data_IF_444443356248
#
_entry.id   IF_444443356248
#
_cell.length_a   1.000
_cell.length_b   1.000
_cell.length_c   1.000
_cell.angle_alpha   90.00
_cell.angle_beta   90.00
_cell.angle_gamma   90.00
#
_symmetry.space_group_name_H-M   'P 1'
#
loop_
_entity.id
_entity.type
_entity.pdbx_description
1 polymer ?
#
# COMPACT_ATOMS: atom_id res chain seq x y z
N UNK A 1 7.80 -34.28 14.09
CA UNK A 1 7.47 -35.75 14.60
C UNK A 1 6.10 -35.93 13.60
N UNK A 2 5.48 -36.47 13.12
CA UNK A 2 4.59 -36.78 12.09
C UNK A 2 3.19 -37.06 13.10
N UNK A 3 2.10 -36.56 12.44
CA UNK A 3 1.04 -37.59 13.52
C UNK A 3 0.75 -37.95 14.40
N UNK A 4 0.67 -39.23 13.95
CA UNK A 4 1.26 -40.76 14.44
C UNK A 4 2.19 -40.70 15.54
N UNK A 5 2.99 -40.47 15.33
CA UNK A 5 4.43 -39.73 16.44
C UNK A 5 4.06 -38.93 17.52
N UNK A 6 3.25 -38.01 17.42
CA UNK A 6 2.52 -37.00 18.31
C UNK A 6 1.35 -37.53 19.01
N UNK A 7 0.35 -38.20 18.81
CA UNK A 7 -0.97 -38.81 19.42
C UNK A 7 0.17 -40.30 20.02
N UNK A 8 0.78 -40.80 19.73
CA UNK A 8 1.71 -41.72 20.45
C UNK A 8 2.05 -41.51 21.44
N UNK A 9 3.05 -40.32 21.77
CA UNK A 9 4.09 -39.57 22.48
C UNK A 9 2.98 -39.02 23.65
N UNK A 10 2.03 -38.49 22.77
CA UNK A 10 0.86 -37.87 23.97
C UNK A 10 0.23 -38.99 24.81
N UNK A 11 -0.21 -39.92 24.22
CA UNK A 11 -0.87 -41.42 25.13
C UNK A 11 0.67 -42.12 26.07
N UNK A 12 1.36 -41.93 25.61
CA UNK A 12 2.57 -42.36 26.60
C UNK A 12 3.06 -41.70 27.48
N UNK A 13 2.95 -40.40 27.10
CA UNK A 13 3.16 -39.05 28.22
C UNK A 13 1.96 -39.49 29.56
N UNK A 14 0.73 -39.75 29.27
CA UNK A 14 -0.34 -39.32 29.76
C UNK A 14 -0.88 -41.01 30.07
N UNK A 15 0.64 -42.00 30.03
CA UNK A 15 0.14 -43.45 30.24
C UNK A 15 -0.59 -44.09 30.30
N UNK A 16 -1.40 -44.15 28.50
CA UNK A 16 -2.15 -45.25 28.23
C UNK A 16 -2.13 -45.83 27.33
N UNK A 17 -3.20 -46.82 27.29
CA UNK A 17 -2.50 -48.08 27.23
C UNK A 17 -3.22 -47.62 25.17
N UNK A 18 -3.01 -48.20 24.01
CA UNK A 18 -4.09 -48.26 22.80
C UNK A 18 -5.38 -48.61 23.06
N UNK A 19 -5.74 -49.50 24.05
CA UNK A 19 -7.31 -50.19 24.01
C UNK A 19 -7.52 -48.68 24.92
N UNK A 20 -7.00 -47.76 26.34
CA UNK A 20 -7.49 -47.15 26.62
C UNK A 20 -7.83 -45.86 26.21
N UNK A 21 -6.88 -45.43 25.35
CA UNK A 21 -6.95 -44.25 24.34
C UNK A 21 -8.16 -44.33 23.47
N UNK A 22 -8.28 -46.14 22.90
CA UNK A 22 -9.53 -46.03 21.59
C UNK A 22 -10.77 -46.00 22.55
N UNK A 23 -11.04 -46.60 23.75
CA UNK A 23 -12.44 -46.47 24.66
C UNK A 23 -12.66 -44.78 25.05
N UNK A 24 -11.64 -44.09 25.21
CA UNK A 24 -12.01 -42.39 25.73
C UNK A 24 -11.74 -41.87 24.22
N UNK A 25 -11.00 -42.10 23.20
CA UNK A 25 -12.06 -41.35 21.92
C UNK A 25 -13.15 -42.20 21.31
N UNK A 26 -13.55 -42.98 21.53
CA UNK A 26 -15.17 -44.05 21.15
C UNK A 26 -14.74 -44.43 19.70
N UNK A 27 -13.13 -45.22 19.70
CA UNK A 27 -12.77 -46.07 18.20
C UNK A 27 -12.23 -47.39 18.71
N UNK A 28 -12.03 -48.19 17.74
CA UNK A 28 -10.96 -49.31 18.44
C UNK A 28 -10.02 -49.05 17.89
N UNK A 29 -9.31 -50.11 19.32
CA UNK A 29 -8.21 -49.96 18.83
C UNK A 29 -7.14 -49.76 18.02
N UNK A 30 -7.49 -50.66 16.96
CA UNK A 30 -7.01 -50.70 15.57
C UNK A 30 -6.75 -49.62 15.16
N UNK A 31 -8.19 -48.77 15.34
CA UNK A 31 -8.19 -47.44 14.72
C UNK A 31 -6.73 -46.58 15.24
N UNK A 32 -6.76 -46.34 16.62
CA UNK A 32 -5.45 -46.02 16.94
C UNK A 32 -4.33 -46.40 16.58
N UNK A 33 -4.03 -47.53 16.83
CA UNK A 33 -2.59 -48.44 16.05
C UNK A 33 -2.31 -48.04 14.64
N UNK A 34 -3.48 -47.73 13.44
CA UNK A 34 -2.94 -47.24 12.44
C UNK A 34 -2.89 -46.11 12.40
N UNK A 35 -3.50 -44.79 13.49
CA UNK A 35 -3.15 -43.72 13.24
C UNK A 35 -1.61 -43.77 14.25
N UNK A 36 -1.25 -44.28 14.92
CA UNK A 36 0.18 -44.10 15.07
C UNK A 36 1.70 -44.35 14.51
N UNK A 37 0.81 -45.62 13.59
CA UNK A 37 1.77 -46.19 12.59
C UNK A 37 2.04 -45.13 11.29
N UNK A 38 0.34 -43.98 11.06
CA UNK A 38 0.34 -43.30 9.95
C UNK A 38 0.13 -44.38 8.62
N UNK A 39 -0.97 -45.13 9.32
CA UNK A 39 -1.65 -46.05 7.99
C UNK A 39 -3.12 -45.24 7.68
N UNK A 40 -3.44 -44.14 8.68
CA UNK A 40 -4.65 -43.72 8.22
C UNK A 40 -4.58 -42.37 9.29
N UNK A 41 -5.24 -41.93 9.01
CA UNK A 41 -5.54 -40.25 10.02
C UNK A 41 -6.79 -40.33 10.19
N UNK A 42 -7.09 -39.47 11.83
CA UNK A 42 -8.24 -39.37 12.29
C UNK A 42 -8.87 -38.49 11.45
N UNK A 43 -10.18 -38.57 11.74
CA UNK A 43 -10.98 -37.20 11.21
C UNK A 43 -10.90 -36.06 12.14
N UNK A 44 -11.71 -35.07 11.60
CA UNK A 44 -11.79 -33.61 12.35
C UNK A 44 -12.35 -34.21 13.36
N UNK A 45 -13.34 -34.74 13.95
CA UNK A 45 -14.35 -35.20 15.16
C UNK A 45 -13.24 -36.17 16.13
N UNK A 46 -12.41 -36.78 15.67
CA UNK A 46 -11.54 -37.67 16.55
C UNK A 46 -10.63 -36.96 16.85
N UNK A 47 -10.11 -35.79 15.95
CA UNK A 47 -8.88 -34.63 16.02
C UNK A 47 -9.22 -33.74 17.43
N UNK A 48 -10.26 -33.01 16.96
CA UNK A 48 -10.62 -32.34 18.54
C UNK A 48 -11.17 -32.90 19.30
N UNK A 49 -11.34 -34.65 19.58
CA UNK A 49 -11.40 -35.21 20.93
C UNK A 49 -10.29 -35.40 21.74
N UNK A 50 -8.95 -35.74 20.30
CA UNK A 50 -7.62 -36.07 21.08
C UNK A 50 -7.25 -34.27 21.30
N UNK A 51 -7.23 -34.00 20.83
CA UNK A 51 -7.14 -31.66 21.55
C UNK A 51 -7.47 -31.81 22.66
N UNK A 52 -8.86 -32.35 22.90
CA UNK A 52 -9.49 -31.75 23.89
C UNK A 52 -8.82 -32.62 25.18
N UNK A 53 -8.85 -33.80 24.91
CA UNK A 53 -8.23 -35.28 25.84
C UNK A 53 -7.00 -34.83 26.74
N UNK A 54 -6.06 -34.63 25.98
CA UNK A 54 -4.47 -34.14 26.04
C UNK A 54 -4.37 -32.59 26.14
N UNK A 55 -5.15 -31.56 25.80
CA UNK A 55 -5.01 -30.13 26.33
C UNK A 55 -4.26 -29.76 25.20
N UNK A 56 -4.04 -30.15 24.07
CA UNK A 56 -2.93 -29.48 22.82
C UNK A 56 -4.08 -29.50 21.94
N UNK A 57 -3.31 -28.19 21.47
CA UNK A 57 -4.43 -27.45 20.23
C UNK A 57 -3.88 -28.18 18.47
N UNK A 58 -5.24 -28.30 18.01
CA UNK A 58 -5.18 -29.30 16.65
C UNK A 58 -4.01 -28.98 15.48
N UNK A 59 -3.91 -27.41 15.83
CA UNK A 59 -2.32 -26.87 14.97
C UNK A 59 -1.56 -27.85 15.62
N UNK A 60 -0.99 -28.03 16.97
CA UNK A 60 -0.05 -28.82 17.29
C UNK A 60 -0.01 -30.46 17.09
N UNK A 61 -1.38 -31.31 17.09
CA UNK A 61 -0.89 -31.90 16.47
C UNK A 61 -0.73 -32.41 14.87
N UNK A 62 -1.58 -31.69 14.08
CA UNK A 62 -1.57 -31.74 12.65
C UNK A 62 0.10 -31.18 12.13
N UNK A 63 0.66 -30.19 12.70
CA UNK A 63 2.16 -30.14 12.44
C UNK A 63 3.17 -31.32 12.20
N UNK A 64 4.11 -31.00 10.99
CA UNK A 64 5.11 -31.71 11.06
C UNK A 64 6.39 -30.81 11.92
N UNK A 65 7.39 -31.19 13.06
CA UNK A 65 8.46 -30.55 13.24
C UNK A 65 9.35 -29.66 12.42
N UNK A 66 9.22 -30.16 10.93
CA UNK A 66 9.66 -29.90 10.10
C UNK A 66 9.67 -28.64 9.72
N UNK A 67 8.04 -28.44 9.90
CA UNK A 67 7.46 -26.69 9.59
C UNK A 67 6.92 -26.12 10.23
N UNK A 68 8.32 -25.64 11.72
CA UNK A 68 7.11 -24.72 12.82
C UNK A 68 7.22 -23.43 12.24
N UNK A 69 6.22 -22.73 13.03
CA UNK A 69 5.25 -21.96 12.38
C UNK A 69 7.05 -21.01 12.20
N UNK A 70 6.72 -20.25 10.72
CA UNK A 70 7.16 -19.02 10.70
C UNK A 70 6.47 -18.20 11.97
N UNK A 71 7.88 -18.02 12.86
CA UNK A 71 7.13 -16.91 14.11
C UNK A 71 6.85 -15.61 13.10
N UNK A 72 5.59 -15.59 12.70
CA UNK A 72 4.98 -14.45 11.69
C UNK A 72 5.23 -12.85 13.47
N UNK A 73 5.88 -12.48 12.66
CA UNK A 73 6.37 -10.88 13.65
C UNK A 73 5.00 -10.08 12.80
N UNK A 74 4.03 -10.83 13.53
CA UNK A 74 3.03 -10.36 13.01
C UNK A 74 2.85 -9.29 13.88
N UNK A 75 1.88 -8.27 14.01
CA UNK A 75 1.30 -7.00 14.85
C UNK A 75 0.35 -7.11 15.22
N UNK A 76 -0.10 -7.81 16.30
CA UNK A 76 -1.25 -8.04 17.51
C UNK A 76 -1.85 -6.56 17.88
N UNK A 77 -2.68 -6.12 17.15
CA UNK A 77 -3.64 -5.03 17.12
C UNK A 77 -4.53 -5.19 17.97
N UNK A 78 -4.27 -4.15 18.93
CA UNK A 78 -5.81 -3.98 19.61
C UNK A 78 -7.17 -3.04 19.44
N UNK A 79 -7.98 -3.86 19.51
CA UNK A 79 -9.56 -3.40 19.21
C UNK A 79 -9.31 -1.67 19.08
N UNK A 80 -8.75 -1.11 20.30
CA UNK A 80 -8.41 0.30 20.10
C UNK A 80 -7.25 0.91 18.86
N UNK A 81 -6.22 0.67 18.66
CA UNK A 81 -5.36 0.74 17.54
C UNK A 81 -6.22 0.04 16.32
N UNK A 82 -6.95 -0.37 15.70
CA UNK A 82 -7.75 -0.87 14.74
C UNK A 82 -8.71 0.61 14.47
N UNK A 83 -9.24 0.61 15.63
CA UNK A 83 -10.55 2.17 16.04
C UNK A 83 -9.74 3.63 15.26
N UNK A 84 -8.63 3.72 16.24
CA UNK A 84 -7.78 5.16 16.23
C UNK A 84 -7.05 4.86 14.77
N UNK A 85 -6.85 3.87 14.01
CA UNK A 85 -6.04 3.64 13.02
C UNK A 85 -7.27 4.75 11.90
N UNK A 86 -8.50 3.34 11.87
CA UNK A 86 -9.14 4.00 10.92
C UNK A 86 -9.57 5.20 10.95
N UNK A 87 -10.10 5.95 11.95
CA UNK A 87 -10.82 7.03 12.17
C UNK A 87 -9.56 8.64 11.90
N UNK A 88 -8.24 8.11 12.34
CA UNK A 88 -7.41 8.99 11.99
C UNK A 88 -7.44 9.19 10.07
N UNK A 89 -7.07 8.10 9.89
CA UNK A 89 -7.03 8.19 8.58
C UNK A 89 -8.36 8.53 7.69
N UNK A 90 -9.34 8.23 8.32
CA UNK A 90 -10.82 9.00 7.74
C UNK A 90 -10.56 10.92 8.02
N UNK A 91 -10.19 10.98 8.79
CA UNK A 91 -10.32 12.70 9.58
C UNK A 91 -8.90 13.03 8.62
N UNK A 92 -7.91 12.51 8.28
CA UNK A 92 -6.89 13.28 7.92
C UNK A 92 -6.96 13.21 6.21
N UNK A 93 -7.88 12.18 5.61
CA UNK A 93 -8.19 12.10 3.97
C UNK A 93 -7.98 13.51 3.46
N UNK A 94 -9.42 14.15 3.97
CA UNK A 94 -9.53 15.52 2.97
C UNK A 94 -8.44 16.70 3.12
N UNK A 95 -7.52 16.43 4.49
CA UNK A 95 -6.55 17.41 4.32
C UNK A 95 -5.26 16.93 3.33
N UNK A 96 -5.00 15.66 3.01
CA UNK A 96 -4.55 14.70 1.80
C UNK A 96 -4.33 15.67 0.96
N UNK A 97 -5.67 15.34 0.45
CA UNK A 97 -6.52 15.29 -0.84
C UNK A 97 -6.20 17.00 -1.15
N UNK A 98 -6.45 18.05 -0.19
CA UNK A 98 -6.54 19.82 -0.06
C UNK A 98 -5.10 19.93 -0.77
N UNK A 99 -3.96 19.05 0.09
CA UNK A 99 -2.34 19.42 -0.56
C UNK A 99 -2.17 19.05 -1.85
N UNK A 100 -2.63 17.74 -2.23
CA UNK A 100 -2.03 17.66 -3.44
C UNK A 100 -2.94 18.52 -4.71
N UNK A 101 -4.26 18.92 -4.41
CA UNK A 101 -5.22 20.12 -5.66
C UNK A 101 -4.26 21.34 -5.05
N UNK A 102 -4.09 21.70 -3.95
CA UNK A 102 -3.14 23.04 -3.99
C UNK A 102 -1.48 22.40 -4.53
N UNK A 103 -1.27 21.70 -4.64
CA UNK A 103 0.28 21.44 -5.20
C UNK A 103 -0.48 21.82 -7.03
N UNK A 104 -1.60 20.92 -7.49
CA UNK A 104 -1.15 20.82 -8.84
C UNK A 104 -1.99 22.44 -9.24
N UNK A 105 -2.81 23.05 -8.07
CA UNK A 105 -3.21 24.56 -8.72
C UNK A 105 -2.10 25.37 -8.42
N UNK A 106 -1.17 25.28 -8.02
CA UNK A 106 -0.13 26.45 -7.61
C UNK A 106 0.45 26.34 -8.61
N UNK A 107 0.71 26.14 -9.69
CA UNK A 107 1.12 26.81 -10.88
C UNK A 107 -0.12 27.32 -12.08
N UNK A 108 -1.28 27.21 -11.92
CA UNK A 108 -2.21 27.50 -12.59
C UNK A 108 -2.04 29.03 -12.19
N UNK A 109 -1.69 29.64 -11.17
CA UNK A 109 -1.81 31.04 -11.05
C UNK A 109 -0.86 31.84 -11.82
N UNK A 110 0.77 31.54 -12.03
CA UNK A 110 1.46 31.61 -12.91
C UNK A 110 0.81 31.81 -14.40
N UNK A 111 0.74 30.57 -14.92
CA UNK A 111 -0.04 30.54 -16.26
C UNK A 111 -0.83 30.96 -16.60
N UNK A 112 -2.18 31.21 -15.67
CA UNK A 112 -2.90 32.03 -15.62
C UNK A 112 -3.26 33.37 -16.17
N UNK A 113 -2.30 34.20 -14.83
CA UNK A 113 -1.70 35.68 -15.14
C UNK A 113 -0.94 36.15 -16.07
N UNK A 114 0.09 35.21 -16.30
CA UNK A 114 1.12 35.41 -17.89
C UNK A 114 -0.10 35.34 -18.99
N UNK A 115 -0.46 34.30 -19.09
CA UNK A 115 -1.39 34.34 -20.33
C UNK A 115 -2.43 35.56 -20.35
N UNK A 116 -3.25 35.66 -19.12
CA UNK A 116 -3.88 36.69 -19.30
C UNK A 116 -3.53 38.76 -19.39
N UNK A 117 -2.21 38.50 -19.12
CA UNK A 117 -1.25 39.37 -19.46
C UNK A 117 -0.79 39.48 -20.65
N UNK A 118 -0.61 38.43 -21.57
CA UNK A 118 -0.31 38.42 -22.55
C UNK A 118 -1.75 39.32 -23.77
N UNK A 119 -2.89 38.91 -23.28
CA UNK A 119 -3.84 39.15 -23.62
C UNK A 119 -4.77 40.71 -23.24
N UNK A 120 -3.92 41.36 -22.86
CA UNK A 120 -4.19 42.53 -22.28
C UNK A 120 -4.94 43.17 -20.63
N UNK A 121 -5.18 42.00 -20.53
CA UNK A 121 -6.12 41.79 -19.64
C UNK A 121 -5.82 41.95 -17.83
N UNK A 122 -4.24 42.31 -17.68
CA UNK A 122 -4.02 42.80 -16.59
C UNK A 122 -3.10 43.95 -16.41
N UNK A 123 -3.13 44.91 -17.62
CA UNK A 123 -2.23 45.68 -17.63
C UNK A 123 -2.42 46.90 -16.79
N UNK A 124 -3.71 46.88 -16.61
CA UNK A 124 -4.47 47.91 -15.54
C UNK A 124 -4.06 47.94 -13.94
N UNK A 125 -3.71 46.40 -13.73
CA UNK A 125 -3.60 45.63 -12.25
C UNK A 125 -1.74 45.87 -11.86
N UNK A 126 -1.19 45.08 -13.41
CA UNK A 126 0.64 45.00 -13.01
C UNK A 126 1.35 46.12 -13.96
N UNK A 127 2.10 47.07 -13.76
CA UNK A 127 3.04 48.00 -14.77
C UNK A 127 3.34 47.16 -15.71
N UNK A 128 4.07 46.00 -15.49
CA UNK A 128 4.73 45.31 -16.62
C UNK A 128 4.30 43.76 -16.00
N UNK A 129 4.52 43.34 -16.84
CA UNK A 129 4.74 41.29 -17.57
C UNK A 129 5.69 41.05 -16.37
N UNK A 130 7.06 40.94 -16.04
CA UNK A 130 7.99 41.22 -15.08
C UNK A 130 7.31 40.99 -13.69
N UNK A 131 6.47 41.86 -13.26
CA UNK A 131 5.87 42.07 -11.99
C UNK A 131 4.63 41.12 -11.81
N UNK A 132 4.16 40.97 -12.81
CA UNK A 132 3.01 40.21 -12.64
C UNK A 132 3.55 38.44 -12.49
N UNK A 133 4.26 38.20 -13.40
CA UNK A 133 4.78 36.73 -13.37
C UNK A 133 6.00 36.78 -12.13
N UNK A 134 6.33 37.88 -11.61
CA UNK A 134 7.16 37.89 -9.93
C UNK A 134 6.01 37.12 -9.37
N UNK A 135 4.82 38.32 -9.00
CA UNK A 135 3.68 38.07 -8.11
C UNK A 135 3.37 36.92 -7.87
N UNK A 136 2.91 36.44 -9.47
CA UNK A 136 2.59 34.85 -9.56
C UNK A 136 3.70 33.92 -8.90
N UNK A 137 4.51 34.17 -8.81
CA UNK A 137 5.64 33.04 -8.61
C UNK A 137 5.53 33.15 -7.17
N UNK A 138 5.93 34.07 -6.45
CA UNK A 138 5.54 34.38 -4.90
C UNK A 138 4.32 33.50 -4.12
N UNK A 139 2.90 33.68 -4.74
CA UNK A 139 2.16 32.91 -4.79
C UNK A 139 1.99 31.66 -5.11
N UNK A 140 2.55 31.01 -6.39
CA UNK A 140 3.21 29.68 -6.53
C UNK A 140 3.78 28.90 -5.18
N UNK A 141 4.97 30.00 -4.74
CA UNK A 141 5.67 29.29 -3.68
C UNK A 141 4.82 29.05 -2.54
N UNK A 142 4.46 30.10 -1.66
CA UNK A 142 3.24 30.18 -0.89
C UNK A 142 2.49 28.76 -0.77
N UNK A 143 1.45 28.67 -1.65
CA UNK A 143 0.22 27.54 -1.94
C UNK A 143 1.14 25.95 -1.75
N UNK A 144 2.40 25.91 -2.15
CA UNK A 144 3.33 24.89 -1.92
C UNK A 144 3.48 25.32 -0.69
N UNK A 145 4.36 26.05 -0.14
CA UNK A 145 4.42 26.06 1.40
C UNK A 145 3.07 25.14 2.72
N UNK A 146 1.94 26.13 1.82
CA UNK A 146 0.47 26.06 2.62
C UNK A 146 0.34 24.63 2.62
N UNK A 147 0.65 23.69 1.32
CA UNK A 147 -0.10 22.52 1.03
C UNK A 147 0.82 21.73 1.62
N UNK A 148 2.24 21.77 1.66
CA UNK A 148 3.30 20.73 2.02
C UNK A 148 3.26 20.87 3.87
N UNK A 149 2.56 22.18 4.61
CA UNK A 149 2.59 22.41 5.74
C UNK A 149 1.14 21.41 6.18
N UNK A 150 0.04 21.14 5.29
CA UNK A 150 -0.91 20.68 5.56
C UNK A 150 -0.78 19.08 5.17
N UNK A 151 0.14 18.92 4.16
CA UNK A 151 0.33 17.48 3.74
C UNK A 151 1.56 16.54 5.12
N UNK A 152 2.34 17.51 6.07
CA UNK A 152 3.45 17.05 6.35
C UNK A 152 2.08 16.86 8.01
N UNK A 153 1.78 17.78 8.27
CA UNK A 153 0.98 17.58 9.40
C UNK A 153 -0.41 16.32 9.31
N UNK A 154 -0.81 15.76 8.50
CA UNK A 154 -2.22 15.07 8.13
C UNK A 154 -0.97 13.70 8.01
N UNK A 155 -0.14 14.08 7.32
CA UNK A 155 1.09 12.50 7.91
C UNK A 155 1.90 12.25 8.68
N UNK A 156 2.01 12.99 9.43
CA UNK A 156 2.53 13.14 10.58
C UNK A 156 1.95 12.33 11.33
N UNK A 157 0.81 12.13 11.52
CA UNK A 157 -0.38 11.36 11.94
C UNK A 157 -0.91 10.15 12.36
N UNK A 158 -0.81 9.95 10.64
CA UNK A 158 -0.88 8.75 9.93
C UNK A 158 0.23 7.55 9.99
N UNK A 159 1.80 8.37 9.69
CA UNK A 159 2.59 7.78 9.63
C UNK A 159 3.22 7.30 10.99
N UNK A 160 2.59 7.24 12.66
CA UNK A 160 2.34 6.18 13.78
C UNK A 160 2.05 4.81 12.90
N UNK A 161 1.46 4.83 12.11
CA UNK A 161 0.69 3.35 11.76
C UNK A 161 1.21 2.75 10.38
N UNK A 162 2.82 3.70 9.94
CA UNK A 162 3.02 3.32 8.91
C UNK A 162 3.30 1.56 9.10
N UNK A 163 4.11 1.27 10.41
CA UNK A 163 4.11 -0.20 10.88
C UNK A 163 3.15 -1.26 9.96
N UNK A 164 2.24 -1.06 9.55
CA UNK A 164 0.97 -1.91 9.10
C UNK A 164 1.15 -2.00 7.67
N UNK A 165 1.58 -0.90 7.06
CA UNK A 165 1.87 -1.42 5.45
C UNK A 165 2.89 -1.94 5.09
N UNK A 166 4.09 -2.41 5.68
CA UNK A 166 4.66 -3.04 5.63
C UNK A 166 4.86 -4.47 6.34
N UNK A 167 4.31 -4.68 7.77
CA UNK A 167 4.46 -5.58 8.33
C UNK A 167 3.15 -6.41 8.58
N UNK A 168 3.37 -8.27 8.61
CA UNK A 168 2.38 -8.70 8.85
C UNK A 168 1.27 -8.11 9.73
N UNK A 169 -0.01 -8.14 10.01
CA UNK A 169 -1.23 -7.70 10.90
C UNK A 169 -1.95 -9.08 11.41
N UNK A 170 -2.12 -8.86 12.45
CA UNK A 170 -3.27 -10.07 13.33
C UNK A 170 -4.49 -9.09 14.11
N UNK A 171 -5.38 -9.24 13.63
CA UNK A 171 -7.13 -9.14 14.01
C UNK A 171 -7.94 -9.88 15.07
N UNK A 172 -8.81 -9.60 15.75
CA UNK A 172 -9.72 -10.39 16.58
C UNK A 172 -10.67 -10.60 15.69
N UNK A 173 -11.23 -11.87 15.64
CA UNK A 173 -12.42 -12.19 14.69
C UNK A 173 -14.07 -11.00 15.12
N UNK A 174 -13.89 -10.47 15.81
CA UNK A 174 -14.90 -9.59 15.76
C UNK A 174 -14.49 -7.77 15.24
N UNK A 175 -13.35 -7.63 15.29
CA UNK A 175 -12.57 -6.86 14.61
C UNK A 175 -12.30 -6.98 13.07
N UNK A 176 -12.00 -8.11 12.65
CA UNK A 176 -11.98 -8.33 11.13
C UNK A 176 -13.48 -8.76 10.42
N UNK A 177 -14.76 -8.51 11.02
CA UNK A 177 -15.68 -8.41 10.58
C UNK A 177 -16.03 -7.07 10.71
N UNK A 178 -15.95 -6.37 12.05
CA UNK A 178 -15.86 -4.59 11.82
C UNK A 178 -15.01 -3.78 10.76
N UNK A 179 -13.66 -4.45 10.50
CA UNK A 179 -13.45 -3.76 9.24
C UNK A 179 -13.77 -4.33 7.75
N UNK A 180 -14.35 -5.57 7.69
CA UNK A 180 -14.94 -5.91 6.39
C UNK A 180 -16.48 -5.03 6.37
N UNK A 181 -16.93 -5.02 7.44
CA UNK A 181 -18.10 -4.35 6.95
C UNK A 181 -17.88 -3.03 6.87
N UNK A 182 -17.10 -2.26 7.04
CA UNK A 182 -16.49 -0.66 7.03
C UNK A 182 -16.10 -0.76 5.56
N UNK A 183 -15.18 -1.79 5.28
CA UNK A 183 -14.54 -1.84 3.29
C UNK A 183 -16.09 -2.08 2.87
N UNK A 184 -16.70 -2.59 2.92
CA UNK A 184 -17.86 -3.25 1.99
C UNK A 184 -19.08 -1.69 1.71
N UNK A 185 -19.11 -1.21 3.24
CA UNK A 185 -20.06 0.21 3.27
C UNK A 185 -19.44 1.30 1.69
N UNK A 186 -17.83 1.42 1.77
CA UNK A 186 -16.88 2.56 0.91
C UNK A 186 -16.79 1.45 0.28
N UNK A 187 -16.70 0.86 -0.34
CA UNK A 187 -16.30 0.12 -1.55
C UNK A 187 -16.58 0.66 -2.64
N UNK A 188 -18.27 0.70 -2.25
CA UNK A 188 -18.92 1.02 -4.28
C UNK A 188 -18.78 2.92 -4.02
N UNK A 189 -18.84 3.19 -2.94
CA UNK A 189 -18.58 5.26 -3.19
C UNK A 189 -16.86 5.46 -3.61
N UNK A 190 -16.38 4.72 -2.83
CA UNK A 190 -14.87 5.17 -3.20
C UNK A 190 -14.45 4.54 -4.73
N UNK A 191 -14.91 3.69 -5.62
CA UNK A 191 -15.27 2.85 -6.75
C UNK A 191 -15.62 4.02 -7.65
N UNK A 192 -16.74 4.57 -7.29
CA UNK A 192 -17.62 5.75 -8.12
C UNK A 192 -16.73 6.86 -7.98
N UNK A 193 -16.13 7.73 -6.66
CA UNK A 193 -15.14 8.46 -6.75
C UNK A 193 -13.61 8.25 -7.76
N UNK A 194 -13.17 7.35 -7.81
CA UNK A 194 -12.05 6.64 -8.71
C UNK A 194 -12.54 7.12 -9.91
N UNK A 195 -14.25 6.20 -10.26
CA UNK A 195 -14.48 6.93 -11.53
C UNK A 195 -14.67 8.01 -12.18
N UNK A 196 -15.33 9.08 -11.51
CA UNK A 196 -15.39 10.26 -11.62
C UNK A 196 -13.83 10.92 -11.75
N UNK A 197 -13.07 10.56 -10.77
CA UNK A 197 -11.60 11.49 -10.45
C UNK A 197 -11.24 10.97 -11.86
N UNK A 198 -11.08 10.01 -12.47
CA UNK A 198 -10.29 9.28 -13.86
C UNK A 198 -11.21 10.21 -15.13
N UNK A 199 -12.44 10.04 -14.83
CA UNK A 199 -13.31 10.59 -16.00
C UNK A 199 -12.77 12.03 -16.44
N UNK A 200 -12.76 13.24 -15.23
CA UNK A 200 -12.33 14.21 -15.06
C UNK A 200 -11.00 14.23 -15.60
N UNK A 201 -9.92 14.06 -14.96
CA UNK A 201 -9.19 13.40 -15.96
C UNK A 201 -8.70 13.77 -17.26
N UNK A 202 -9.15 12.28 -17.96
CA UNK A 202 -9.65 12.50 -19.15
C UNK A 202 -10.05 13.36 -19.98
N UNK A 203 -11.44 14.44 -19.18
CA UNK A 203 -11.81 15.19 -19.53
C UNK A 203 -11.07 16.64 -19.83
N UNK A 204 -10.61 16.43 -18.85
CA UNK A 204 -9.48 18.14 -18.53
C UNK A 204 -8.87 18.92 -19.82
N UNK A 205 -8.38 17.53 -20.59
CA UNK A 205 -7.99 18.28 -22.37
C UNK A 205 -8.54 18.82 -22.96
N UNK A 206 -9.99 18.85 -22.84
CA UNK A 206 -11.18 19.55 -23.60
C UNK A 206 -11.37 20.92 -23.35
N UNK A 207 -10.97 22.25 -22.62
CA UNK A 207 -10.70 23.24 -22.01
C UNK A 207 -8.99 23.47 -22.67
N UNK A 208 -8.42 22.74 -22.66
CA UNK A 208 -7.08 23.00 -23.42
C UNK A 208 -7.20 23.06 -24.88
N UNK A 209 -7.65 22.17 -25.86
CA UNK A 209 -8.14 22.48 -27.46
C UNK A 209 -8.81 23.21 -27.69
N UNK A 210 -9.67 23.94 -26.61
CA UNK A 210 -10.83 24.69 -26.99
C UNK A 210 -10.21 26.12 -27.20
N UNK A 211 -9.76 26.32 -25.90
CA UNK A 211 -8.25 27.15 -25.96
C UNK A 211 -7.80 27.97 -26.59
N UNK A 212 -7.02 26.18 -27.15
CA UNK A 212 -6.11 26.60 -28.66
C UNK A 212 -6.79 26.76 -29.91
N UNK A 213 -7.99 26.58 -29.91
CA UNK A 213 -8.97 26.47 -31.77
C UNK A 213 -9.55 27.91 -31.16
N UNK A 214 -9.89 28.65 -30.27
CA UNK A 214 -10.81 30.10 -29.70
C UNK A 214 -9.34 30.94 -29.89
N UNK A 215 -8.43 31.12 -30.41
CA UNK A 215 -7.15 32.25 -30.65
C UNK A 215 -6.87 32.99 -29.25
N UNK A 216 -5.70 32.78 -29.19
CA UNK A 216 -5.13 33.67 -27.51
C UNK A 216 -5.72 33.23 -26.13
N UNK A 217 -6.61 31.96 -26.30
CA UNK A 217 -7.44 31.79 -25.10
C UNK A 217 -6.53 30.46 -24.63
N UNK A 218 -5.48 29.90 -25.02
CA UNK A 218 -4.47 28.71 -25.23
C UNK A 218 -3.85 28.15 -23.53
N UNK A 219 -3.66 29.84 -22.84
CA UNK A 219 -3.32 29.61 -21.00
C UNK A 219 -4.73 29.64 -20.40
N UNK A 220 -5.63 30.25 -20.69
CA UNK A 220 -7.07 30.28 -20.16
C UNK A 220 -7.44 28.95 -20.20
N UNK A 221 -7.11 27.88 -21.19
CA UNK A 221 -7.64 26.39 -21.53
C UNK A 221 -6.89 25.88 -20.46
N UNK A 222 -5.47 25.56 -20.75
CA UNK A 222 -4.05 24.71 -19.55
C UNK A 222 -4.44 25.25 -18.04
N UNK A 223 -5.11 26.39 -18.10
CA UNK A 223 -5.76 27.29 -16.49
C UNK A 223 -6.54 26.14 -16.09
N UNK A 224 -7.96 26.14 -16.92
CA UNK A 224 -8.75 25.16 -16.48
C UNK A 224 -8.44 23.85 -16.45
N UNK A 225 -7.95 23.04 -17.60
CA UNK A 225 -7.35 21.58 -17.55
C UNK A 225 -6.92 21.33 -16.42
N UNK A 226 -5.94 22.22 -15.77
CA UNK A 226 -5.05 21.78 -14.09
C UNK A 226 -5.87 22.13 -12.82
N UNK A 227 -7.31 22.95 -13.23
CA UNK A 227 -8.11 22.88 -12.36
C UNK A 227 -9.10 21.76 -12.57
N UNK A 228 -9.06 21.29 -13.49
CA UNK A 228 -9.66 19.76 -13.57
C UNK A 228 -8.94 18.60 -13.19
N UNK A 229 -7.64 18.44 -13.59
CA UNK A 229 -6.83 17.76 -13.14
C UNK A 229 -6.86 17.58 -11.73
N UNK A 230 -6.29 18.80 -10.86
CA UNK A 230 -6.75 18.61 -9.47
C UNK A 230 -7.89 18.20 -8.76
N UNK A 231 -9.54 18.42 -9.01
CA UNK A 231 -10.21 18.16 -8.63
C UNK A 231 -9.96 16.46 -8.98
N UNK A 232 -10.14 16.30 -10.36
CA UNK A 232 -9.39 14.48 -10.57
C UNK A 232 -8.74 13.81 -9.57
N UNK A 233 -7.36 14.29 -9.31
CA UNK A 233 -6.49 13.37 -8.92
C UNK A 233 -6.95 13.88 -6.91
N UNK A 234 -7.76 14.85 -6.51
CA UNK A 234 -7.95 14.95 -5.13
C UNK A 234 -8.95 13.71 -4.88
N UNK A 235 -10.01 13.43 -6.00
CA UNK A 235 -11.01 12.67 -5.64
C UNK A 235 -10.07 11.14 -5.49
N UNK A 236 -9.49 10.98 -6.33
CA UNK A 236 -8.55 9.59 -6.18
C UNK A 236 -7.97 9.67 -5.02
N UNK A 237 -7.03 10.88 -4.88
CA UNK A 237 -6.50 10.58 -3.62
C UNK A 237 -7.62 10.76 -2.38
N UNK A 238 -8.26 10.94 -1.98
CA UNK A 238 -9.51 11.16 -1.05
C UNK A 238 -9.57 9.69 -1.25
N UNK A 239 -10.39 8.81 -2.27
CA UNK A 239 -10.51 7.53 -2.32
C UNK A 239 -9.57 6.72 -1.42
N UNK A 240 -8.44 6.83 -2.14
CA UNK A 240 -7.27 5.83 -1.21
C UNK A 240 -6.84 5.89 -0.04
N UNK A 241 -6.95 7.11 0.74
CA UNK A 241 -6.87 7.99 1.56
C UNK A 241 -8.04 6.93 3.04
N UNK A 242 -9.39 6.48 2.65
CA UNK A 242 -10.37 6.43 3.15
C UNK A 242 -10.16 4.56 2.73
N UNK A 243 -9.63 3.92 1.89
CA UNK A 243 -9.96 2.40 1.30
C UNK A 243 -8.67 1.63 1.65
N UNK A 244 -7.41 2.85 1.51
CA UNK A 244 -6.17 1.53 2.31
C UNK A 244 -6.67 1.38 3.51
N UNK A 245 -6.39 1.47 4.54
CA UNK A 245 -6.32 1.68 6.04
C UNK A 245 -7.30 0.04 6.19
N UNK A 246 -8.30 0.66 5.30
CA UNK A 246 -8.93 -0.93 5.11
C UNK A 246 -8.58 -2.29 4.72
N UNK A 247 -8.30 -2.21 3.47
CA UNK A 247 -7.10 -2.90 2.60
C UNK A 247 -5.95 -3.63 3.70
N UNK A 248 -4.94 -2.36 3.99
CA UNK A 248 -3.97 -2.58 4.83
C UNK A 248 -4.14 -3.75 6.25
N UNK A 249 -5.56 -3.79 7.31
CA UNK A 249 -5.80 -4.34 7.92
C UNK A 249 -6.54 -5.69 7.52
N UNK A 250 -6.92 -6.04 6.28
CA UNK A 250 -7.42 -7.01 6.09
C UNK A 250 -6.41 -8.06 5.39
N UNK A 251 -5.14 -7.06 4.74
CA UNK A 251 -4.55 -7.81 4.60
C UNK A 251 -4.51 -8.54 2.54
N UNK A 252 -5.11 -7.30 2.00
CA UNK A 252 -5.69 -7.88 0.65
C UNK A 252 -4.94 -6.98 -0.58
N UNK A 253 -5.28 -7.51 -1.63
CA UNK A 253 -4.97 -6.77 -3.02
C UNK A 253 -3.33 -6.34 -2.53
N UNK A 254 -2.94 -5.26 -2.68
CA UNK A 254 -1.36 -4.72 -2.70
C UNK A 254 -1.08 -4.98 -1.17
N UNK A 255 -1.77 -4.65 -0.16
CA UNK A 255 -1.15 -5.72 0.98
C UNK A 255 -1.48 -7.02 2.06
N UNK A 256 -1.58 -7.31 0.66
CA UNK A 256 -1.36 -9.14 1.18
C UNK A 256 0.16 -9.67 2.02
N UNK A 257 0.03 -10.26 2.68
CA UNK A 257 0.88 -10.91 3.35
C UNK A 257 2.71 -11.11 2.68
N UNK A 258 2.40 -11.63 1.42
CA UNK A 258 3.41 -12.18 0.77
C UNK A 258 4.08 -10.86 0.16
N UNK A 259 3.34 -9.94 -0.44
CA UNK A 259 3.32 -8.64 -1.27
C UNK A 259 4.30 -7.96 -0.02
N UNK A 260 3.50 -7.89 1.54
CA UNK A 260 4.33 -6.98 2.27
C UNK A 260 6.08 -7.28 2.51
N UNK A 261 5.76 -8.79 2.73
CA UNK A 261 6.80 -9.73 3.03
C UNK A 261 8.31 -9.06 2.39
N UNK A 262 7.92 -9.27 0.90
CA UNK A 262 8.55 -8.69 -0.50
C UNK A 262 9.62 -7.22 -0.20
N UNK A 263 8.12 -6.33 -0.11
CA UNK A 263 8.55 -4.88 0.31
C UNK A 263 10.01 -5.14 1.35
N UNK A 264 9.50 -5.75 2.55
CA UNK A 264 10.13 -5.85 3.71
C UNK A 264 11.51 -5.57 3.22
N UNK A 265 11.95 -7.13 2.88
CA UNK A 265 12.89 -8.18 2.26
C UNK A 265 14.20 -7.01 1.46
N UNK A 266 13.09 -6.03 -0.09
CA UNK A 266 13.39 -5.64 -0.84
C UNK A 266 13.98 -3.89 -0.72
N UNK A 267 13.54 -3.55 0.69
CA UNK A 267 13.55 -2.23 0.94
C UNK A 267 14.81 -1.62 0.77
N UNK A 268 15.71 -2.24 0.62
CA UNK A 268 16.94 -1.73 0.67
C UNK A 268 17.65 -1.43 -1.28
N UNK A 269 16.96 -2.59 -1.56
CA UNK A 269 17.61 -2.52 -3.42
C UNK A 269 17.01 -1.35 -4.49
N UNK A 270 16.33 0.11 -4.11
CA UNK A 270 16.05 1.38 -4.08
C UNK A 270 17.22 1.86 -4.23
N UNK A 271 17.45 2.19 -2.93
CA UNK A 271 18.72 3.10 -1.96
C UNK A 271 19.69 2.84 -2.52
N UNK A 272 20.15 1.19 -3.01
CA UNK A 272 21.36 0.87 -3.00
C UNK A 272 21.79 0.98 -4.68
N UNK A 273 21.23 0.38 -5.45
CA UNK A 273 20.44 0.70 -6.71
C UNK A 273 20.83 2.04 -7.58
N UNK A 274 19.96 3.32 -6.72
CA UNK A 274 20.03 4.44 -7.75
C UNK A 274 21.41 5.39 -7.01
N UNK A 275 21.80 4.69 -5.70
CA UNK A 275 23.36 5.43 -5.76
C UNK A 275 24.50 4.93 -6.79
N UNK A 276 24.53 3.83 -6.31
CA UNK A 276 25.52 3.42 -7.91
C UNK A 276 25.34 3.58 -8.85
N UNK A 277 24.25 3.55 -9.55
CA UNK A 277 23.73 4.59 -11.19
C UNK A 277 24.43 6.03 -10.76
N UNK A 278 23.40 6.73 -9.81
CA UNK A 278 24.26 8.31 -9.73
C UNK A 278 25.46 8.38 -10.02
N UNK A 279 26.00 7.59 -8.94
CA UNK A 279 27.44 7.59 -8.85
C UNK A 279 28.47 7.45 -10.01
N UNK A 280 27.83 6.33 -10.74
CA UNK A 280 28.63 5.85 -11.67
C UNK A 280 28.51 7.10 -13.30
N UNK A 281 26.98 7.47 -13.37
CA UNK A 281 26.84 8.52 -14.15
C UNK A 281 27.75 9.96 -14.33
N UNK A 282 27.81 10.25 -12.52
CA UNK A 282 28.47 11.02 -12.53
C UNK A 282 29.78 11.03 -12.81
N UNK A 283 30.18 9.69 -12.54
CA UNK A 283 32.21 9.51 -12.68
C UNK A 283 32.15 9.56 -14.34
N UNK A 284 31.64 8.85 -15.09
CA UNK A 284 31.26 9.11 -16.35
C UNK A 284 31.28 10.80 -17.12
N UNK A 285 30.27 11.38 -16.61
CA UNK A 285 29.90 12.79 -17.20
C UNK A 285 31.01 13.56 -16.93
N UNK A 286 32.16 13.44 -15.56
CA UNK A 286 32.59 14.42 -15.26
C UNK A 286 34.18 13.91 -16.44
N UNK A 287 34.29 12.78 -16.35
CA UNK A 287 35.59 12.32 -17.45
C UNK A 287 35.51 12.26 -18.46
N UNK A 288 34.06 13.06 -19.04
CA UNK A 288 33.55 13.09 -20.41
C UNK A 288 33.86 14.32 -20.95
N UNK A 289 33.22 15.05 -19.43
CA UNK A 289 32.80 16.22 -20.18
C UNK A 289 31.30 16.79 -20.80
N UNK A 290 30.67 15.05 -20.88
CA UNK A 290 29.50 14.80 -22.46
C UNK A 290 28.04 14.71 -21.72
N UNK A 291 27.67 15.70 -20.85
CA UNK A 291 26.48 15.76 -20.01
C UNK A 291 25.10 15.54 -21.40
N UNK A 292 25.27 16.41 -22.28
CA UNK A 292 24.47 15.97 -23.65
C UNK A 292 24.18 14.59 -24.12
N UNK A 293 25.40 13.73 -24.15
CA UNK A 293 25.07 12.23 -23.79
C UNK A 293 24.79 11.24 -22.76
N UNK A 294 25.53 11.71 -21.70
CA UNK A 294 25.63 10.81 -20.32
C UNK A 294 24.45 10.50 -19.55
N UNK A 295 23.20 11.47 -19.77
CA UNK A 295 22.10 11.01 -19.48
C UNK A 295 21.44 10.06 -20.22
N UNK A 296 21.61 8.88 -20.85
CA UNK A 296 21.12 8.26 -21.54
C UNK A 296 21.45 6.95 -20.49
N UNK A 297 22.41 6.89 -19.92
CA UNK A 297 23.10 6.44 -18.54
C UNK A 297 21.42 6.17 -17.59
N UNK A 298 21.01 7.23 -17.00
CA UNK A 298 20.00 7.28 -16.25
C UNK A 298 18.43 6.94 -16.78
N UNK A 299 18.21 7.21 -17.85
CA UNK A 299 17.39 6.36 -18.63
C UNK A 299 17.84 5.05 -18.74
N UNK A 300 18.09 4.54 -19.10
CA UNK A 300 18.47 2.93 -19.18
C UNK A 300 18.36 2.34 -17.95
N UNK A 301 19.40 3.03 -16.89
CA UNK A 301 18.80 2.34 -15.44
C UNK A 301 17.82 2.44 -15.31
N UNK A 302 16.50 3.22 -15.51
CA UNK A 302 15.18 3.22 -15.06
C UNK A 302 14.50 1.87 -15.46
N UNK A 303 15.07 1.54 -16.89
CA UNK A 303 14.45 -0.04 -17.40
C UNK A 303 15.62 -0.72 -17.04
N UNK A 304 16.67 -0.55 -16.84
CA UNK A 304 17.67 -2.10 -15.66
C UNK A 304 16.73 -1.96 -14.45
N UNK A 305 16.64 -1.11 -13.57
CA UNK A 305 15.66 -1.58 -12.57
C UNK A 305 14.44 -2.15 -12.60
N UNK A 306 13.71 -1.84 -13.13
CA UNK A 306 12.82 -2.53 -13.51
C UNK A 306 12.49 -3.73 -13.87
N UNK A 307 13.54 -4.27 -14.71
CA UNK A 307 13.68 -5.89 -15.10
C UNK A 307 14.52 -6.75 -13.85
N UNK A 308 15.16 -5.52 -13.27
CA UNK A 308 15.79 -5.99 -11.83
C UNK A 308 14.32 -6.42 -10.83
N UNK A 309 13.82 -5.82 -10.78
CA UNK A 309 12.47 -6.04 -9.57
C UNK A 309 12.05 -7.41 -9.82
N UNK A 310 11.28 -7.30 -11.44
CA UNK A 310 10.34 -8.32 -11.84
C UNK A 310 11.48 -9.13 -11.83
N UNK A 311 12.39 -9.94 -12.00
CA UNK A 311 13.48 -10.70 -12.09
C UNK A 311 13.48 -11.34 -10.65
N UNK A 312 13.79 -10.42 -9.89
CA UNK A 312 13.70 -10.53 -8.08
C UNK A 312 11.81 -11.24 -7.03
N UNK A 313 11.19 -10.52 -7.95
CA UNK A 313 10.04 -10.66 -7.50
C UNK A 313 9.81 -12.57 -7.48
N UNK A 314 10.19 -12.70 -9.16
CA UNK A 314 9.94 -14.20 -9.63
C UNK A 314 10.90 -14.99 -8.45
N UNK A 315 12.26 -14.69 -8.97
CA UNK A 315 12.76 -15.49 -7.40
C UNK A 315 12.40 -15.78 -6.41
N UNK A 316 11.91 -14.65 -5.80
CA UNK A 316 11.12 -14.86 -4.23
C UNK A 316 10.25 -15.66 -4.14
N UNK A 317 9.01 -15.78 -5.40
CA UNK A 317 7.91 -16.35 -5.23
C UNK A 317 8.42 -17.77 -5.38
N UNK A 318 9.58 -18.00 -6.20
CA UNK A 318 9.55 -19.40 -6.25
C UNK A 318 10.46 -20.00 -5.02
N UNK A 319 10.55 -19.32 -4.15
CA UNK A 319 11.46 -19.38 -2.98
C UNK A 319 10.75 -20.21 -1.32
N UNK A 320 9.59 -19.88 -1.89
CA UNK A 320 7.98 -20.19 -0.75
C UNK A 320 7.49 -21.76 -1.64
#
# INVERSE_FOLDING_TARGET
MNLGEKIMNLRKNAGYSQEELASLIGVSRQSVSKWELNDATPDLDKLLKISDLFSVSCDELLRDDKHPLRKRNDIRLSDEDVVNYLSNSRKNAPMISAAVILFILSPVFLISVGGSYSMGLFHSLFPNEETANGLSMIILFVLIAIGMALYLYAESRVSKYSNYETTPVSLSNSMYRYVEKEYKLQEKKTSIQKAIGILLIILSVIPLFAGYMAENLAAVGLGIMLIVVALGVGLLVYAEQIQDPCLILLQRESYSISRKEMKRKMSWLPGMYWLIVTAFYLIISFITDAWEKTWIVMAAAGIFYAALIIFLKRKLSDSE
#
